data_IF_205084585370
#
_entry.id   IF_205084585370
#
_cell.length_a   1.000
_cell.length_b   1.000
_cell.length_c   1.000
_cell.angle_alpha   90.00
_cell.angle_beta   90.00
_cell.angle_gamma   90.00
#
_symmetry.space_group_name_H-M   'P 1'
#
loop_
_entity.id
_entity.type
_entity.pdbx_description
1 polymer ?
#
# COMPACT_ATOMS: atom_id res chain seq x y z
N UNK A 1 10.73 12.10 -26.75
CA UNK A 1 9.03 11.67 -26.93
C UNK A 1 8.78 12.59 -25.58
N UNK A 2 7.51 12.88 -26.11
CA UNK A 2 6.94 13.65 -25.04
C UNK A 2 5.81 12.91 -24.55
N UNK A 3 6.39 12.90 -23.23
CA UNK A 3 5.41 11.71 -22.55
C UNK A 3 4.60 12.57 -21.23
N UNK A 4 3.25 12.18 -21.27
CA UNK A 4 2.16 12.53 -20.39
C UNK A 4 2.29 11.45 -19.03
N UNK A 5 2.19 11.87 -17.68
CA UNK A 5 2.30 11.40 -16.67
C UNK A 5 0.64 12.19 -16.26
N UNK A 6 -0.04 10.63 -16.14
CA UNK A 6 -1.57 11.40 -15.30
C UNK A 6 -1.50 10.89 -14.04
N UNK A 7 -1.47 11.84 -12.95
CA UNK A 7 -0.91 11.58 -11.41
C UNK A 7 -0.05 11.37 -11.31
N UNK A 8 0.20 12.80 -10.38
CA UNK A 8 1.45 12.80 -9.23
C UNK A 8 1.88 12.33 -8.21
N UNK A 9 0.81 11.12 -7.78
CA UNK A 9 1.34 9.99 -6.66
C UNK A 9 2.45 9.30 -6.73
N UNK A 10 3.42 8.38 -5.74
CA UNK A 10 4.71 8.00 -5.77
C UNK A 10 5.00 7.48 -7.12
N UNK A 11 4.36 6.86 -7.50
CA UNK A 11 4.48 6.09 -9.05
C UNK A 11 4.88 7.30 -9.99
N UNK A 12 3.62 8.13 -10.23
CA UNK A 12 4.12 9.07 -10.91
C UNK A 12 4.92 9.98 -11.21
N UNK A 13 5.48 10.37 -10.22
CA UNK A 13 6.81 10.94 -9.75
C UNK A 13 8.29 10.18 -9.91
N UNK A 14 8.32 8.60 -9.97
CA UNK A 14 9.11 7.73 -10.47
C UNK A 14 9.33 7.64 -11.99
N UNK A 15 8.25 7.28 -12.51
CA UNK A 15 7.74 7.46 -14.15
C UNK A 15 8.34 8.92 -14.64
N UNK A 16 8.26 9.95 -13.64
CA UNK A 16 8.74 11.45 -14.38
C UNK A 16 9.94 11.03 -14.09
N UNK A 17 11.03 10.84 -13.08
CA UNK A 17 12.56 10.79 -13.10
C UNK A 17 12.98 9.91 -14.47
N UNK A 18 12.36 8.65 -14.18
CA UNK A 18 13.12 7.30 -14.98
C UNK A 18 12.57 8.05 -16.43
N UNK A 19 11.34 8.78 -16.99
CA UNK A 19 11.30 9.32 -18.47
C UNK A 19 12.34 10.09 -18.71
N UNK A 20 12.89 11.06 -17.28
CA UNK A 20 13.21 12.74 -17.82
C UNK A 20 14.67 12.28 -17.99
N UNK A 21 15.05 11.58 -17.10
CA UNK A 21 16.45 11.08 -17.23
C UNK A 21 16.87 10.27 -18.68
N UNK A 22 15.79 9.93 -19.41
CA UNK A 22 15.98 9.42 -20.12
C UNK A 22 16.08 10.54 -21.92
N UNK A 23 16.06 11.78 -21.55
CA UNK A 23 15.83 12.98 -22.29
C UNK A 23 14.47 12.75 -23.00
N UNK A 24 13.25 12.23 -22.67
CA UNK A 24 12.07 12.42 -23.00
C UNK A 24 12.02 13.79 -21.70
N UNK A 25 10.67 14.90 -22.86
CA UNK A 25 9.99 15.80 -22.38
C UNK A 25 8.45 15.28 -21.53
N UNK A 26 8.64 15.76 -20.24
CA UNK A 26 7.82 15.30 -19.68
C UNK A 26 6.83 16.21 -18.88
N UNK A 27 5.63 15.88 -19.30
CA UNK A 27 4.70 16.76 -18.37
C UNK A 27 3.77 16.15 -17.23
N UNK A 28 3.33 16.12 -16.08
CA UNK A 28 2.99 15.59 -15.07
C UNK A 28 1.89 16.48 -14.81
N UNK A 29 0.65 16.03 -14.86
CA UNK A 29 -0.28 16.52 -14.55
C UNK A 29 -1.53 15.50 -13.28
N UNK A 30 -1.57 16.43 -11.85
CA UNK A 30 -2.17 16.07 -10.53
C UNK A 30 -2.79 17.04 -10.08
N UNK A 31 -3.93 16.61 -9.87
CA UNK A 31 -5.52 17.49 -9.51
C UNK A 31 -5.35 17.97 -7.77
N UNK A 32 -4.30 17.73 -7.51
CA UNK A 32 -4.17 18.02 -6.08
C UNK A 32 -3.13 19.04 -5.67
N UNK A 33 -3.16 19.86 -5.07
CA UNK A 33 -2.05 20.89 -4.83
C UNK A 33 -0.62 20.37 -4.41
N UNK A 34 -0.32 19.12 -4.22
CA UNK A 34 0.69 18.45 -4.28
C UNK A 34 0.60 17.46 -4.69
N UNK A 35 2.56 16.75 -5.02
CA UNK A 35 2.72 15.57 -5.27
C UNK A 35 2.77 14.66 -4.41
N UNK A 36 3.23 13.05 -4.29
CA UNK A 36 3.18 11.90 -3.17
C UNK A 36 2.09 11.44 -3.29
N UNK A 37 1.05 11.93 -3.38
CA UNK A 37 -0.58 10.94 -3.01
C UNK A 37 -0.34 10.64 -1.94
N UNK A 38 -0.52 9.38 -1.50
CA UNK A 38 -1.13 8.75 -0.08
C UNK A 38 0.45 8.77 0.40
N UNK A 39 1.10 8.62 0.45
CA UNK A 39 3.04 9.00 0.24
C UNK A 39 3.14 10.26 1.03
N UNK A 40 2.34 11.79 0.81
CA UNK A 40 2.52 13.18 0.98
C UNK A 40 2.46 12.68 2.50
N UNK A 41 3.70 13.67 3.16
CA UNK A 41 3.51 13.92 4.90
C UNK A 41 2.93 15.14 5.00
N UNK A 42 1.75 14.82 6.15
CA UNK A 42 1.18 15.90 6.33
C UNK A 42 1.16 16.14 7.15
N UNK A 43 0.83 17.31 8.66
CA UNK A 43 1.37 17.68 9.98
C UNK A 43 -0.17 18.07 10.31
N UNK A 44 -0.25 17.43 11.90
CA UNK A 44 -1.36 17.31 12.95
C UNK A 44 -1.00 17.70 13.76
N UNK A 45 -1.11 18.64 14.97
CA UNK A 45 -0.48 18.82 16.11
C UNK A 45 0.95 19.08 16.42
N UNK A 46 1.64 19.88 15.27
CA UNK A 46 2.81 19.93 15.12
C UNK A 46 3.80 18.28 14.69
N UNK A 47 2.65 17.35 15.03
CA UNK A 47 3.44 16.05 14.12
C UNK A 47 3.08 15.38 12.68
N UNK A 48 4.39 14.93 12.09
CA UNK A 48 4.25 14.23 10.62
C UNK A 48 3.46 13.06 10.45
N UNK A 49 2.99 12.98 9.78
CA UNK A 49 1.90 12.02 9.63
C UNK A 49 1.65 11.67 8.04
N UNK A 50 1.40 10.19 7.41
CA UNK A 50 1.00 9.77 5.99
C UNK A 50 -0.62 9.04 6.26
N UNK A 51 -0.82 9.00 4.90
CA UNK A 51 -2.53 8.15 5.15
C UNK A 51 -1.96 6.50 4.86
N UNK A 52 -1.61 6.22 6.04
CA UNK A 52 -1.22 5.15 6.26
C UNK A 52 0.29 4.76 7.02
N UNK A 53 1.29 3.74 7.35
CA UNK A 53 2.55 4.40 7.83
C UNK A 53 3.43 4.32 6.40
N UNK A 54 3.03 3.82 5.81
CA UNK A 54 4.19 4.30 3.95
C UNK A 54 5.38 3.52 4.08
N UNK A 55 5.78 2.76 5.07
CA UNK A 55 7.09 2.07 5.26
C UNK A 55 7.33 1.61 4.07
N UNK A 56 8.78 1.71 3.63
CA UNK A 56 9.48 1.13 2.49
C UNK A 56 9.75 -0.46 2.98
N UNK A 57 9.51 -1.14 1.88
CA UNK A 57 10.08 -2.89 2.57
C UNK A 57 10.54 -3.59 0.61
N UNK A 58 11.48 -4.13 0.55
CA UNK A 58 11.63 -4.83 -0.38
C UNK A 58 12.97 -5.67 -0.02
N UNK A 59 12.83 -6.68 -0.62
CA UNK A 59 13.76 -8.15 -0.84
C UNK A 59 15.31 -7.52 -1.78
N UNK A 60 14.65 -6.61 -2.94
CA UNK A 60 15.93 -6.12 -3.94
C UNK A 60 16.96 -5.06 -3.13
N UNK A 61 17.82 -5.15 -3.74
CA UNK A 61 19.38 -4.33 -2.86
C UNK A 61 19.26 -3.22 -4.06
N UNK A 62 18.70 -3.52 -5.22
CA UNK A 62 18.70 -2.13 -6.52
C UNK A 62 17.83 -1.31 -6.13
N UNK A 63 17.00 -2.20 -5.80
CA UNK A 63 15.30 -1.16 -5.25
C UNK A 63 16.10 -0.18 -4.28
N UNK A 64 16.45 -0.67 -2.87
CA UNK A 64 16.80 -0.12 -2.08
C UNK A 64 17.81 1.19 -2.02
N UNK A 65 18.68 0.46 -3.26
CA UNK A 65 19.60 1.88 -3.15
C UNK A 65 19.13 2.43 -4.67
N UNK A 66 18.31 2.34 -5.28
CA UNK A 66 17.53 3.62 -5.87
C UNK A 66 16.97 4.54 -5.27
N UNK A 67 15.89 4.15 -4.78
CA UNK A 67 15.83 4.80 -3.59
C UNK A 67 16.52 5.65 -2.61
N UNK A 68 17.33 5.13 -1.63
CA UNK A 68 18.28 5.87 -0.96
C UNK A 68 19.21 6.43 -1.59
N UNK A 69 19.50 6.54 -2.68
CA UNK A 69 19.98 7.81 -3.85
C UNK A 69 19.83 9.04 -3.85
N UNK A 70 18.55 9.12 -3.49
CA UNK A 70 17.34 10.30 -4.14
C UNK A 70 16.72 10.52 -2.81
N UNK A 71 16.47 9.39 -2.12
CA UNK A 71 15.62 9.92 -0.68
C UNK A 71 16.60 8.77 0.55
N UNK A 72 17.06 9.83 1.07
CA UNK A 72 18.26 9.05 2.25
C UNK A 72 17.44 8.52 3.44
N UNK A 73 17.49 6.91 3.22
CA UNK A 73 16.91 5.53 4.04
C UNK A 73 17.26 5.45 5.52
N UNK A 74 16.89 5.52 6.43
CA UNK A 74 17.25 4.19 7.79
C UNK A 74 16.47 3.03 7.68
N UNK A 75 17.36 2.14 7.85
CA UNK A 75 16.92 0.61 7.64
C UNK A 75 16.10 0.48 9.71
N UNK A 76 15.16 -0.21 9.34
CA UNK A 76 14.46 -0.84 10.49
C UNK A 76 14.66 -2.32 10.83
N UNK A 77 15.75 -2.85 11.63
CA UNK A 77 16.01 -4.21 11.71
C UNK A 77 15.19 -4.61 12.54
N UNK A 78 14.51 -3.81 13.49
CA UNK A 78 13.59 -4.61 14.68
C UNK A 78 12.07 -4.27 14.38
N UNK A 79 12.11 -3.62 13.15
CA UNK A 79 10.41 -3.68 12.64
C UNK A 79 9.17 -4.39 13.66
N UNK A 80 8.32 -4.80 14.36
CA UNK A 80 7.46 -5.42 15.42
C UNK A 80 5.68 -4.96 14.86
N UNK A 81 5.00 -5.88 15.03
CA UNK A 81 3.77 -4.88 14.97
C UNK A 81 2.76 -5.95 15.61
N UNK A 82 1.99 -5.78 16.52
CA UNK A 82 1.01 -6.74 17.40
C UNK A 82 -0.06 -7.18 16.47
N UNK A 83 -0.77 -7.87 16.99
CA UNK A 83 -2.40 -8.21 16.49
C UNK A 83 -3.14 -8.55 18.04
N UNK A 84 -3.80 -7.29 18.30
CA UNK A 84 -4.85 -7.73 19.10
C UNK A 84 -6.11 -8.74 18.93
N UNK A 85 -6.07 -9.51 19.46
CA UNK A 85 -7.08 -10.62 19.21
C UNK A 85 -8.75 -10.59 20.23
N UNK A 86 -9.23 -9.84 20.09
CA UNK A 86 -10.12 -9.85 20.69
C UNK A 86 -11.01 -11.21 21.60
N UNK A 87 -11.21 -11.80 21.33
CA UNK A 87 -11.59 -13.63 22.27
C UNK A 87 -10.61 -13.71 22.94
N UNK A 88 -9.33 -13.58 23.24
CA UNK A 88 -8.01 -13.62 23.98
C UNK A 88 -8.18 -12.38 24.93
N UNK A 89 -9.07 -11.28 24.44
CA UNK A 89 -8.05 -10.00 25.20
C UNK A 89 -6.98 -9.59 25.36
N UNK A 90 -6.21 -9.78 24.00
CA UNK A 90 -4.53 -9.84 24.10
C UNK A 90 -3.78 -9.13 23.11
N UNK A 91 -2.81 -9.30 22.82
CA UNK A 91 -1.73 -8.55 22.17
C UNK A 91 -1.06 -9.85 21.59
N UNK A 92 -0.95 -10.75 20.52
CA UNK A 92 0.26 -11.41 19.89
C UNK A 92 1.24 -11.00 19.00
N UNK A 93 2.22 -10.81 18.97
CA UNK A 93 2.90 -10.66 17.32
C UNK A 93 2.79 -11.36 16.19
N UNK A 94 2.70 -10.63 15.09
CA UNK A 94 2.08 -10.80 13.88
C UNK A 94 3.47 -10.39 13.18
N UNK A 95 4.55 -11.53 12.01
CA UNK A 95 3.20 -13.33 11.94
C UNK A 95 3.52 -13.99 13.22
N UNK A 96 2.59 -14.87 13.27
CA UNK A 96 2.29 -15.64 14.46
C UNK A 96 3.54 -16.47 14.71
N UNK A 97 3.56 -16.49 16.14
CA UNK A 97 5.17 -17.30 16.63
C UNK A 97 4.36 -18.53 17.31
N UNK A 98 5.11 -19.67 16.97
CA UNK A 98 4.77 -20.81 17.51
C UNK A 98 4.95 -21.02 19.25
N UNK A 99 5.93 -20.25 19.80
CA UNK A 99 5.88 -20.04 20.98
C UNK A 99 4.79 -18.95 22.26
N UNK A 100 3.99 -17.66 21.08
CA UNK A 100 2.69 -17.46 21.51
C UNK A 100 1.73 -18.22 21.48
N UNK A 101 1.77 -19.50 20.76
CA UNK A 101 0.77 -20.32 20.98
C UNK A 101 0.30 -20.54 22.04
N UNK A 102 1.61 -21.21 22.60
CA UNK A 102 1.71 -21.65 24.21
C UNK A 102 0.71 -20.87 25.07
N UNK A 103 0.84 -19.22 25.13
CA UNK A 103 -0.12 -18.45 25.85
C UNK A 103 -1.48 -18.32 25.40
N UNK A 104 -2.03 -18.71 24.32
CA UNK A 104 -3.20 -19.07 23.77
C UNK A 104 -4.17 -19.53 24.44
N UNK A 105 -5.43 -19.28 24.82
CA UNK A 105 -6.18 -20.23 25.73
C UNK A 105 -6.53 -21.62 25.22
N UNK A 106 -6.80 -21.48 23.40
CA UNK A 106 -6.85 -22.69 22.45
C UNK A 106 -6.07 -23.62 21.92
N UNK A 107 -4.60 -23.21 22.58
CA UNK A 107 -3.60 -23.98 21.93
C UNK A 107 -3.10 -25.35 22.20
N UNK A 108 -4.11 -26.17 22.50
CA UNK A 108 -3.85 -27.52 22.24
C UNK A 108 -4.95 -28.13 21.04
N UNK A 109 -6.18 -27.35 20.98
CA UNK A 109 -6.63 -27.09 19.65
C UNK A 109 -5.97 -26.69 18.12
N UNK A 110 -5.65 -25.55 18.36
CA UNK A 110 -4.69 -24.97 17.53
C UNK A 110 -3.45 -25.66 17.20
N UNK A 111 -2.91 -26.71 18.33
CA UNK A 111 -1.54 -27.78 17.58
C UNK A 111 -1.92 -28.52 16.81
N UNK A 112 -3.51 -28.99 17.09
CA UNK A 112 -3.88 -30.30 16.62
C UNK A 112 -4.34 -30.08 15.42
N UNK A 113 -4.60 -28.39 14.82
CA UNK A 113 -5.01 -28.32 13.76
C UNK A 113 -3.76 -28.17 12.74
N UNK A 114 -2.95 -27.21 13.58
CA UNK A 114 -1.42 -27.56 13.02
C UNK A 114 -1.13 -28.62 12.20
N UNK A 115 -0.70 -29.52 12.97
CA UNK A 115 -0.37 -30.98 12.90
C UNK A 115 -1.45 -31.66 11.56
N UNK A 116 -2.62 -30.93 11.22
CA UNK A 116 -3.29 -31.80 10.07
C UNK A 116 -3.29 -30.86 8.75
N UNK A 117 -2.73 -29.86 8.69
CA UNK A 117 -2.50 -28.62 7.78
C UNK A 117 -1.72 -29.08 6.56
N UNK A 118 -1.88 -29.16 5.75
CA UNK A 118 -1.21 -29.75 4.30
C UNK A 118 -0.73 -28.58 3.35
N UNK A 119 -1.19 -27.29 3.94
CA UNK A 119 -0.68 -25.95 2.90
C UNK A 119 -1.46 -25.61 1.56
N UNK A 120 -1.43 -23.98 1.48
CA UNK A 120 -2.30 -23.37 0.75
C UNK A 120 -2.65 -23.76 -0.85
N UNK A 121 -1.81 -24.93 -1.43
CA UNK A 121 -1.65 -25.38 -2.75
C UNK A 121 -2.85 -25.65 -3.28
N UNK A 122 -3.89 -26.17 -2.83
CA UNK A 122 -4.92 -26.81 -2.81
C UNK A 122 -6.46 -25.21 -2.55
N UNK A 123 -5.82 -24.41 -2.37
CA UNK A 123 -7.04 -23.69 -1.59
C UNK A 123 -7.81 -22.45 -3.10
N UNK A 124 -8.34 -22.20 -3.40
CA UNK A 124 -9.62 -21.49 -3.94
C UNK A 124 -10.04 -20.31 -3.56
N UNK A 125 -9.87 -19.73 -2.24
CA UNK A 125 -9.46 -18.67 -1.60
C UNK A 125 -9.66 -18.07 -0.53
N UNK A 126 -9.05 -17.14 0.09
CA UNK A 126 -8.54 -16.17 1.01
C UNK A 126 -8.84 -17.45 2.47
N UNK A 127 -10.10 -17.73 2.89
CA UNK A 127 -10.42 -18.79 3.35
C UNK A 127 -9.82 -20.09 3.72
N UNK A 128 -9.98 -20.51 2.84
CA UNK A 128 -9.09 -21.90 2.66
C UNK A 128 -7.56 -21.81 2.30
N UNK A 129 -6.69 -20.67 2.03
CA UNK A 129 -5.84 -20.39 1.91
C UNK A 129 -5.52 -20.54 3.63
N UNK A 130 -5.94 -19.46 4.51
CA UNK A 130 -5.61 -19.35 5.55
C UNK A 130 -5.75 -20.81 6.56
N UNK A 131 -7.17 -21.33 6.32
CA UNK A 131 -7.22 -22.73 7.39
C UNK A 131 -6.37 -23.95 7.12
N UNK A 132 -5.91 -23.83 5.62
CA UNK A 132 -5.04 -24.64 5.17
C UNK A 132 -3.80 -24.72 5.54
N UNK A 133 -3.35 -23.71 5.86
CA UNK A 133 -1.96 -23.10 6.20
C UNK A 133 -1.88 -22.98 7.91
N UNK A 134 -2.96 -22.39 8.59
CA UNK A 134 -2.63 -22.60 10.26
C UNK A 134 -3.83 -23.15 10.85
N UNK A 135 -4.91 -23.89 10.46
CA UNK A 135 -6.15 -24.16 11.04
C UNK A 135 -7.39 -22.58 11.24
N UNK A 136 -8.13 -23.14 11.50
CA UNK A 136 -9.53 -22.64 11.43
C UNK A 136 -9.38 -22.04 12.64
N UNK A 137 -9.00 -22.08 13.80
CA UNK A 137 -9.07 -21.82 15.13
C UNK A 137 -8.17 -20.12 14.93
N UNK A 138 -6.79 -20.30 14.60
CA UNK A 138 -6.01 -19.34 14.15
C UNK A 138 -6.82 -18.56 12.93
N UNK A 139 -7.25 -19.04 11.93
CA UNK A 139 -7.64 -18.00 11.08
C UNK A 139 -8.68 -17.07 11.46
N UNK A 140 -9.67 -17.75 12.55
CA UNK A 140 -10.59 -17.18 13.36
C UNK A 140 -10.28 -16.07 14.18
N UNK A 141 -8.90 -15.81 14.94
CA UNK A 141 -8.57 -14.91 16.11
C UNK A 141 -7.60 -13.97 14.62
N UNK A 142 -7.60 -14.22 13.79
CA UNK A 142 -6.60 -13.23 13.30
C UNK A 142 -7.20 -12.70 12.14
N UNK A 143 -7.50 -13.27 11.09
CA UNK A 143 -7.77 -12.55 9.95
C UNK A 143 -9.25 -12.78 9.01
N UNK A 144 -10.11 -13.55 9.94
CA UNK A 144 -11.45 -13.59 10.05
C UNK A 144 -11.98 -12.42 9.66
N UNK A 145 -12.28 -11.59 10.56
CA UNK A 145 -12.94 -10.60 10.77
C UNK A 145 -12.03 -9.39 10.24
N UNK A 146 -11.11 -9.38 10.51
CA UNK A 146 -9.87 -8.68 9.92
C UNK A 146 -10.22 -8.15 8.26
N UNK A 147 -10.19 -9.35 8.00
CA UNK A 147 -10.44 -8.95 6.28
C UNK A 147 -11.61 -8.97 5.97
N UNK A 148 -12.94 -9.21 6.57
CA UNK A 148 -14.46 -8.69 6.09
C UNK A 148 -14.02 -7.53 6.65
N UNK A 149 -13.54 -6.69 7.03
CA UNK A 149 -14.14 -5.38 7.59
C UNK A 149 -12.89 -4.77 6.73
N UNK A 150 -11.65 -5.25 6.52
CA UNK A 150 -10.98 -4.27 5.27
C UNK A 150 -11.12 -4.29 4.63
N UNK A 151 -11.78 -5.00 3.85
CA UNK A 151 -12.57 -5.05 2.26
C UNK A 151 -14.15 -4.36 2.14
N UNK A 152 -14.57 -4.80 3.47
CA UNK A 152 -16.18 -4.67 3.72
C UNK A 152 -17.21 -5.77 3.04
N UNK A 153 -16.94 -6.74 3.02
CA UNK A 153 -17.33 -7.89 2.51
C UNK A 153 -17.99 -9.06 3.80
N UNK A 154 -19.02 -9.95 2.89
CA UNK A 154 -19.52 -10.45 3.81
C UNK A 154 -18.44 -11.88 3.92
N UNK A 155 -17.94 -12.42 3.24
CA UNK A 155 -17.08 -13.85 3.66
C UNK A 155 -15.52 -13.99 2.68
N UNK A 156 -14.60 -14.21 3.30
CA UNK A 156 -13.63 -14.47 2.95
C UNK A 156 -13.30 -15.29 1.49
N UNK A 157 -14.27 -16.17 1.24
CA UNK A 157 -14.57 -16.71 0.09
C UNK A 157 -15.10 -16.19 -1.36
N UNK A 158 -15.32 -14.87 -1.47
CA UNK A 158 -14.96 -13.84 -2.12
C UNK A 158 -13.64 -13.62 -2.62
N UNK A 159 -13.26 -13.41 -1.61
CA UNK A 159 -11.55 -13.04 -2.24
C UNK A 159 -10.74 -14.24 -2.72
N UNK A 160 -10.25 -14.29 -4.13
CA UNK A 160 -10.12 -15.39 -4.67
C UNK A 160 -8.23 -15.06 -5.53
N UNK A 161 -8.25 -13.88 -5.44
CA UNK A 161 -6.74 -13.20 -5.40
C UNK A 161 -5.72 -12.64 -4.33
N UNK A 162 -5.70 -14.26 -3.76
CA UNK A 162 -4.85 -13.87 -2.24
C UNK A 162 -3.18 -14.03 -1.93
N UNK A 163 -2.63 -14.21 -2.85
CA UNK A 163 -1.33 -13.97 -3.24
C UNK A 163 -0.97 -12.65 -2.97
N UNK A 164 -1.18 -11.87 -2.81
CA UNK A 164 -0.71 -10.40 -2.04
C UNK A 164 -1.10 -9.91 -1.11
N UNK A 165 -2.13 -10.95 -0.10
CA UNK A 165 -2.64 -10.45 0.78
C UNK A 165 -1.58 -9.59 1.59
N UNK A 166 -2.19 -8.30 2.51
CA UNK A 166 -1.34 -7.51 3.15
C UNK A 166 -0.74 -8.53 4.33
N UNK A 167 -1.41 -9.91 5.03
CA UNK A 167 -0.97 -10.76 6.01
C UNK A 167 -0.50 -12.00 5.12
N UNK A 168 0.89 -12.01 4.73
CA UNK A 168 1.34 -13.55 4.46
C UNK A 168 1.15 -14.50 5.71
N UNK A 169 0.83 -15.62 5.43
CA UNK A 169 0.66 -16.89 6.03
C UNK A 169 2.03 -17.36 6.42
N UNK A 170 2.92 -17.13 7.76
CA UNK A 170 3.98 -17.72 8.36
C UNK A 170 3.70 -18.13 9.74
N UNK A 171 4.29 -19.33 9.87
CA UNK A 171 4.10 -19.23 11.70
C UNK A 171 6.14 -19.05 11.22
N UNK A 172 6.47 -18.43 12.66
CA UNK A 172 7.44 -18.04 12.91
C UNK A 172 7.96 -18.47 14.08
N UNK A 173 9.46 -19.05 14.18
CA UNK A 173 9.93 -19.72 15.25
C UNK A 173 11.43 -18.65 15.36
N UNK A 174 11.54 -18.90 17.07
CA UNK A 174 12.78 -18.55 17.27
C UNK A 174 12.37 -16.52 18.32
N UNK A 175 14.08 -16.24 18.33
CA UNK A 175 13.23 -14.85 19.51
C UNK A 175 13.04 -14.01 18.62
N UNK A 176 13.22 -13.81 17.37
CA UNK A 176 13.28 -12.59 15.99
C UNK A 176 11.77 -12.58 16.00
N UNK A 177 10.78 -11.09 17.13
CA UNK A 177 9.78 -10.82 16.22
C UNK A 177 9.47 -10.10 15.06
N UNK A 178 10.94 -9.73 14.51
CA UNK A 178 10.49 -8.47 13.77
C UNK A 178 9.79 -9.45 12.36
N UNK A 179 8.60 -8.41 12.30
CA UNK A 179 7.67 -8.81 10.94
C UNK A 179 8.11 -9.48 9.76
N UNK A 180 9.09 -8.49 8.77
CA UNK A 180 10.18 -8.73 7.79
C UNK A 180 11.61 -8.95 7.83
N UNK A 181 11.53 -10.28 8.63
CA UNK A 181 13.47 -10.69 8.71
C UNK A 181 13.61 -10.93 7.14
N UNK A 182 12.64 -11.16 6.31
CA UNK A 182 13.88 -11.74 5.12
C UNK A 182 13.54 -10.42 3.85
N UNK A 183 13.22 -9.26 4.99
CA UNK A 183 12.89 -8.06 3.56
C UNK A 183 13.93 -6.51 4.62
N UNK A 184 14.34 -5.89 3.63
CA UNK A 184 14.46 -4.39 4.00
C UNK A 184 13.77 -3.67 4.63
N UNK A 185 13.28 -3.52 5.22
CA UNK A 185 12.52 -2.70 5.94
C UNK A 185 13.25 -1.17 6.67
N UNK A 186 12.43 0.50 6.26
CA UNK A 186 13.01 1.31 6.43
C UNK A 186 11.82 2.87 6.11
N UNK A 187 12.43 3.62 6.55
CA UNK A 187 12.13 4.70 6.09
C UNK A 187 12.69 6.21 5.73
N UNK A 188 12.25 7.07 5.24
CA UNK A 188 12.89 8.28 4.77
C UNK A 188 13.52 8.63 6.30
N UNK A 189 14.93 9.22 5.82
CA UNK A 189 15.67 10.11 7.09
C UNK A 189 15.44 11.55 7.45
N UNK A 190 14.55 12.53 6.38
CA UNK A 190 13.96 13.44 6.39
C UNK A 190 12.79 13.83 6.82
N UNK A 191 12.32 14.34 8.10
CA UNK A 191 11.34 14.69 8.95
C UNK A 191 10.06 14.90 7.89
N UNK A 192 10.10 15.63 6.76
CA UNK A 192 8.77 15.23 5.91
C UNK A 192 8.75 13.95 4.92
N UNK A 193 9.28 12.91 5.57
CA UNK A 193 9.78 11.54 4.93
C UNK A 193 10.11 11.79 3.24
N UNK A 194 8.77 11.03 2.39
CA UNK A 194 9.06 10.84 0.93
C UNK A 194 8.99 12.81 0.38
N UNK A 195 8.84 13.70 1.36
CA UNK A 195 8.11 14.58 0.13
C UNK A 195 9.29 15.72 -0.73
N UNK A 196 10.68 15.97 -0.28
CA UNK A 196 11.67 16.08 -0.70
C UNK A 196 12.09 15.15 -2.46
N UNK A 197 12.15 13.99 -2.32
CA UNK A 197 12.02 13.00 -3.27
C UNK A 197 11.10 13.14 -4.25
N UNK A 198 9.76 13.66 -3.95
CA UNK A 198 8.74 14.29 -5.35
C UNK A 198 9.79 15.40 -5.95
N UNK A 199 9.95 16.11 -5.27
CA UNK A 199 10.57 17.54 -5.93
C UNK A 199 11.97 17.22 -6.56
N UNK A 200 12.80 16.61 -6.17
CA UNK A 200 13.45 15.88 -7.22
C UNK A 200 13.54 14.76 -8.19
N UNK A 201 12.79 14.04 -7.87
CA UNK A 201 11.85 13.48 -8.98
C UNK A 201 11.41 13.68 -10.15
N UNK A 202 10.61 14.96 -9.80
CA UNK A 202 10.27 15.69 -10.99
C UNK A 202 10.72 17.02 -11.17
N UNK A 203 12.27 17.25 -10.98
CA UNK A 203 13.14 18.46 -11.30
C UNK A 203 12.63 18.73 -12.80
N UNK A 204 13.39 17.75 -13.66
CA UNK A 204 13.26 18.19 -14.78
C UNK A 204 11.85 17.70 -15.70
N UNK A 205 10.83 17.90 -15.14
CA UNK A 205 9.81 17.68 -15.85
C UNK A 205 8.29 18.89 -15.61
N UNK A 206 7.66 18.99 -16.55
CA UNK A 206 6.54 20.47 -16.25
C UNK A 206 5.72 19.74 -15.46
N UNK A 207 5.43 20.03 -14.25
CA UNK A 207 4.61 20.10 -13.42
C UNK A 207 3.19 20.67 -13.60
N UNK A 208 2.20 19.80 -13.69
CA UNK A 208 0.64 20.75 -13.27
C UNK A 208 -0.46 20.78 -12.15
N UNK A 209 0.11 21.03 -10.53
CA UNK A 209 -0.72 21.00 -9.42
C UNK A 209 -2.24 21.35 -9.99
N UNK A 210 -2.87 21.11 -8.77
CA UNK A 210 -4.26 21.56 -9.31
C UNK A 210 -5.16 21.59 -10.42
N UNK A 211 -4.77 20.99 -11.30
CA UNK A 211 -5.20 20.71 -12.65
C UNK A 211 -5.63 19.31 -13.18
N UNK A 212 -7.34 19.09 -13.05
CA UNK A 212 -8.20 18.40 -14.05
C UNK A 212 -7.64 18.10 -15.40
N UNK A 213 -7.58 17.06 -15.66
CA UNK A 213 -8.03 16.35 -17.23
C UNK A 213 -10.08 16.51 -17.66
N UNK A 214 -10.20 17.23 -18.63
CA UNK A 214 -11.46 17.79 -19.08
C UNK A 214 -11.90 16.76 -20.01
N UNK A 215 -10.62 15.93 -20.78
CA UNK A 215 -11.14 14.58 -21.69
C UNK A 215 -10.14 14.07 -22.34
N UNK A 216 -10.46 13.06 -22.35
CA UNK A 216 -9.31 11.66 -22.69
C UNK A 216 -9.49 11.40 -24.60
N UNK A 217 -8.76 11.50 -25.62
CA UNK A 217 -8.71 10.72 -26.50
C UNK A 217 -7.63 9.98 -26.51
N UNK A 218 -7.55 8.52 -26.15
CA UNK A 218 -6.18 7.70 -25.80
C UNK A 218 -6.10 7.54 -27.32
N UNK A 219 -6.72 7.17 -27.96
CA UNK A 219 -6.40 6.41 -29.15
C UNK A 219 -5.08 7.49 -30.34
N UNK A 220 -5.93 9.00 -30.09
CA UNK A 220 -4.70 9.94 -30.69
C UNK A 220 -4.09 10.28 -29.92
N UNK A 221 -4.12 9.91 -28.76
CA UNK A 221 -2.78 10.38 -27.50
C UNK A 221 -3.12 11.47 -26.98
N UNK A 222 -3.86 12.15 -26.86
CA UNK A 222 -4.68 13.54 -26.39
C UNK A 222 -4.96 13.30 -25.47
N UNK A 223 -4.98 14.61 -24.79
CA UNK A 223 -5.59 14.93 -23.52
C UNK A 223 -6.37 16.29 -23.20
N UNK A 224 -7.58 16.71 -23.34
CA UNK A 224 -7.99 18.17 -22.95
C UNK A 224 -7.84 18.95 -21.45
N UNK A 225 -7.05 19.77 -21.56
CA UNK A 225 -6.70 20.52 -20.26
C UNK A 225 -7.12 21.91 -20.47
N UNK A 226 -8.21 22.31 -19.30
CA UNK A 226 -8.44 23.77 -19.50
C UNK A 226 -9.13 24.00 -21.14
N UNK A 227 -9.53 23.30 -21.24
CA UNK A 227 -10.27 23.20 -22.68
C UNK A 227 -9.56 23.13 -23.72
N UNK A 228 -8.45 22.90 -23.86
CA UNK A 228 -7.24 23.21 -25.11
C UNK A 228 -6.73 21.44 -24.91
N UNK A 229 -6.60 20.95 -26.54
CA UNK A 229 -5.82 20.10 -26.98
C UNK A 229 -4.48 20.19 -26.79
N UNK A 230 -3.94 18.61 -25.74
CA UNK A 230 -2.53 19.03 -26.15
C UNK A 230 -2.23 17.26 -26.53
N UNK A 231 -0.65 16.92 -27.72
CA UNK A 231 -0.76 15.83 -28.06
C UNK A 231 0.63 15.45 -27.18
N UNK A 232 0.55 13.90 -26.93
CA UNK A 232 1.66 13.15 -26.79
C UNK A 232 2.22 12.32 -27.69
N UNK A 233 3.30 11.89 -27.44
CA UNK A 233 3.62 10.55 -28.00
C UNK A 233 3.96 9.52 -27.32
N UNK A 234 3.54 9.51 -25.68
CA UNK A 234 3.36 8.10 -24.96
C UNK A 234 2.24 8.68 -23.43
N UNK A 235 1.50 8.02 -23.15
CA UNK A 235 0.98 8.19 -21.70
C UNK A 235 0.75 7.10 -20.89
N UNK A 236 1.33 7.92 -19.65
CA UNK A 236 1.40 6.98 -18.41
C UNK A 236 0.47 7.37 -17.43
N UNK A 237 -0.37 6.37 -17.14
CA UNK A 237 -1.28 6.66 -16.13
C UNK A 237 -1.18 5.72 -14.49
N UNK A 238 -1.38 6.46 -14.01
CA UNK A 238 -1.39 5.88 -12.65
C UNK A 238 -2.88 5.93 -11.81
N UNK A 239 -3.62 6.57 -12.30
CA UNK A 239 -5.18 7.01 -12.43
C UNK A 239 -5.67 5.33 -12.56
N UNK A 240 -7.00 4.81 -12.10
CA UNK A 240 -7.34 3.71 -12.62
C UNK A 240 -8.29 3.95 -14.01
N UNK A 241 -8.31 2.64 -14.68
CA UNK A 241 -8.64 3.40 -16.35
C UNK A 241 -10.16 3.38 -16.41
N UNK A 242 -11.06 3.15 -15.32
CA UNK A 242 -12.30 3.20 -15.55
C UNK A 242 -12.85 4.87 -15.51
N UNK A 243 -11.52 5.38 -14.89
CA UNK A 243 -11.84 7.16 -14.87
C UNK A 243 -11.19 8.02 -16.45
N UNK A 244 -10.27 7.31 -16.79
CA UNK A 244 -9.94 7.75 -18.16
C UNK A 244 -10.87 7.18 -19.13
N UNK A 245 -11.90 5.92 -18.81
CA UNK A 245 -12.37 5.39 -20.49
C UNK A 245 -13.94 5.37 -19.58
N UNK A 246 -14.33 6.97 -18.80
CA UNK A 246 -15.91 7.04 -18.26
C UNK A 246 -16.53 6.18 -17.72
N UNK A 247 -15.96 5.16 -16.90
CA UNK A 247 -16.70 3.99 -16.89
C UNK A 247 -17.40 3.15 -18.04
N UNK A 248 -16.63 2.84 -18.85
CA UNK A 248 -17.56 2.66 -19.92
C UNK A 248 -17.87 1.00 -20.04
N UNK A 249 -17.31 0.59 -19.00
CA UNK A 249 -17.38 -0.89 -18.59
C UNK A 249 -17.80 -1.33 -16.96
N UNK A 250 -18.44 -0.08 -16.18
CA UNK A 250 -18.61 -0.09 -15.48
C UNK A 250 -17.73 0.35 -14.07
N UNK A 251 -17.78 0.57 -12.93
CA UNK A 251 -16.65 1.03 -11.22
C UNK A 251 -16.09 -0.21 -11.16
N UNK A 252 -14.77 0.26 -10.96
CA UNK A 252 -14.21 -0.90 -10.28
C UNK A 252 -13.60 0.02 -9.16
N UNK A 253 -14.01 -1.67 -8.23
CA UNK A 253 -14.65 -1.42 -6.75
C UNK A 253 -13.09 -1.00 -6.06
N UNK A 254 -13.42 0.08 -4.82
CA UNK A 254 -11.97 -0.08 -3.95
C UNK A 254 -12.23 -0.17 -2.42
N UNK A 255 -11.39 -0.39 -1.85
CA UNK A 255 -11.17 -0.10 -0.59
C UNK A 255 -10.64 1.22 0.12
N UNK A 256 -11.43 1.98 0.61
CA UNK A 256 -10.81 3.43 1.17
C UNK A 256 -10.10 3.19 2.58
N UNK A 257 -9.78 4.20 3.31
CA UNK A 257 -9.69 4.70 4.78
C UNK A 257 -10.08 5.46 5.12
N UNK A 258 -10.49 6.45 6.23
CA UNK A 258 -10.35 7.93 6.84
C UNK A 258 -9.29 7.42 8.04
N UNK A 259 -9.23 8.09 8.74
CA UNK A 259 -7.73 8.42 9.91
C UNK A 259 -8.32 9.43 11.05
N UNK A 260 -8.70 8.98 11.74
CA UNK A 260 -8.72 9.45 13.26
C UNK A 260 -6.92 9.83 13.89
N UNK A 261 -6.40 10.97 14.15
CA UNK A 261 -5.76 11.26 14.41
C UNK A 261 -5.59 12.15 15.76
N UNK A 262 -5.46 11.47 17.07
CA UNK A 262 -4.68 11.75 18.19
C UNK A 262 -3.80 12.33 18.85
N UNK A 263 -3.12 13.23 19.01
CA UNK A 263 -2.07 13.63 20.18
C UNK A 263 -1.85 13.27 21.59
N UNK A 264 -1.64 12.42 22.10
CA UNK A 264 -1.48 11.66 23.43
C UNK A 264 -0.08 12.70 23.90
N UNK A 265 -0.34 13.10 25.28
CA UNK A 265 0.79 13.54 26.25
C UNK A 265 1.80 12.63 26.80
N UNK A 266 2.31 12.08 26.02
CA UNK A 266 3.55 10.66 26.27
C UNK A 266 4.74 11.03 25.56
N UNK A 267 6.06 10.61 25.22
CA UNK A 267 6.60 10.57 24.75
C UNK A 267 6.82 9.47 23.60
N UNK A 268 6.01 8.10 24.03
CA UNK A 268 5.74 7.11 23.42
C UNK A 268 4.53 6.40 23.69
N UNK A 269 3.49 5.80 23.33
CA UNK A 269 2.37 4.72 23.61
C UNK A 269 3.21 3.67 22.92
N UNK A 270 3.36 3.05 22.02
CA UNK A 270 3.75 1.55 22.09
C UNK A 270 5.11 0.71 22.56
N UNK A 271 5.50 -0.36 22.71
CA UNK A 271 6.70 -0.68 22.97
C UNK A 271 7.61 -0.22 21.85
N UNK A 272 9.22 0.01 22.22
CA UNK A 272 10.24 0.20 21.66
C UNK A 272 10.52 -0.18 20.22
N UNK A 273 9.45 -1.53 19.93
CA UNK A 273 10.41 -2.10 18.15
C UNK A 273 8.37 -2.23 17.67
N UNK A 274 7.66 -1.97 18.40
CA UNK A 274 6.16 -2.06 17.84
C UNK A 274 5.85 -0.41 17.73
N UNK A 275 5.50 -0.38 15.90
CA UNK A 275 5.22 0.68 15.08
C UNK A 275 3.95 0.59 14.91
N UNK A 276 2.93 -0.53 15.14
CA UNK A 276 1.74 -0.41 14.84
C UNK A 276 0.76 -1.53 15.04
N UNK A 277 -0.47 -1.36 15.87
CA UNK A 277 -1.05 -2.59 15.90
C UNK A 277 -2.41 -2.70 15.16
N UNK A 278 -2.42 -4.38 14.91
CA UNK A 278 -3.38 -4.34 14.60
C UNK A 278 -4.63 -4.80 15.37
N UNK A 279 -5.76 -4.58 14.46
CA UNK A 279 -7.18 -5.02 15.27
C UNK A 279 -8.00 -6.24 14.37
N UNK A 280 -8.00 -7.53 14.93
CA UNK A 280 -8.34 -8.69 14.31
C UNK A 280 -9.86 -8.54 14.93
N UNK A 281 -10.80 -8.28 15.71
CA UNK A 281 -11.87 -8.42 16.15
C UNK A 281 -12.91 -7.56 15.23
N UNK A 282 -13.81 -7.23 16.49
CA UNK A 282 -15.25 -6.23 15.67
C UNK A 282 -14.94 -5.10 16.17
N UNK A 283 -13.48 -4.59 16.20
CA UNK A 283 -13.62 -3.31 16.18
C UNK A 283 -13.84 -2.44 14.93
N UNK A 284 -14.27 -1.41 14.99
CA UNK A 284 -14.31 -0.68 13.60
C UNK A 284 -13.24 -0.11 12.60
N UNK A 285 -12.42 -0.44 13.93
CA UNK A 285 -11.08 -0.17 13.24
C UNK A 285 -10.09 -1.29 12.50
N UNK A 286 -9.14 -0.90 11.69
CA UNK A 286 -8.28 -1.78 11.72
C UNK A 286 -6.91 -1.96 12.15
N UNK A 287 -6.10 -0.58 12.27
CA UNK A 287 -4.41 -0.08 12.72
C UNK A 287 -4.62 0.84 13.35
N UNK A 288 -3.60 0.69 14.77
CA UNK A 288 -3.27 2.09 14.97
C UNK A 288 -1.94 2.17 14.92
N UNK A 289 -1.43 3.55 14.11
CA UNK A 289 -0.44 3.78 13.65
C UNK A 289 0.52 4.68 15.33
N UNK A 290 1.44 4.50 15.68
CA UNK A 290 2.63 5.65 16.28
C UNK A 290 3.27 6.19 15.17
N UNK A 291 3.14 7.13 14.52
CA UNK A 291 3.55 7.95 13.44
C UNK A 291 5.28 8.20 14.02
N UNK A 292 5.12 8.52 14.92
CA UNK A 292 6.70 9.46 15.66
C UNK A 292 7.93 7.84 15.57
N UNK A 293 7.60 6.92 15.37
CA UNK A 293 8.23 5.58 15.55
C UNK A 293 8.70 5.38 14.13
N UNK A 294 7.85 5.69 13.28
CA UNK A 294 8.50 6.12 12.14
C UNK A 294 9.62 7.79 11.10
N UNK A 295 9.38 8.48 11.88
CA UNK A 295 9.97 9.59 11.63
C UNK A 295 10.87 9.85 12.64
N UNK A 296 11.08 9.73 13.91
CA UNK A 296 11.98 9.41 14.86
C UNK A 296 12.74 11.07 15.12
N UNK A 297 11.74 11.89 15.46
CA UNK A 297 11.47 12.74 16.46
C UNK A 297 11.60 12.96 17.95
N UNK A 298 12.08 14.06 18.05
CA UNK A 298 12.31 14.25 19.57
C UNK A 298 11.19 15.19 20.05
N UNK A 299 9.99 15.09 20.89
CA UNK A 299 8.67 15.46 21.07
C UNK A 299 8.14 14.96 22.56
N UNK A 300 8.30 15.38 23.49
CA UNK A 300 7.22 15.36 24.75
C UNK A 300 5.90 14.51 24.50
N UNK A 301 5.18 14.50 23.61
CA UNK A 301 3.71 14.55 22.93
C UNK A 301 4.31 13.30 21.57
N UNK A 302 3.01 12.39 21.48
CA UNK A 302 3.36 11.35 20.05
C UNK A 302 1.68 11.65 19.44
N UNK A 303 2.20 11.53 17.88
CA UNK A 303 0.84 11.28 17.29
C UNK A 303 0.05 9.89 17.33
N UNK A 304 -0.88 9.59 17.56
CA UNK A 304 -1.11 7.69 16.86
C UNK A 304 -2.36 8.41 15.77
N UNK A 305 -2.49 7.75 14.75
CA UNK A 305 -3.70 7.62 14.12
C UNK A 305 -4.36 6.30 13.82
N UNK A 306 -5.72 6.13 13.94
CA UNK A 306 -6.15 5.35 13.87
C UNK A 306 -7.15 4.80 12.44
N UNK A 307 -6.85 4.03 11.92
CA UNK A 307 -7.70 3.63 10.42
C UNK A 307 -8.40 2.96 10.01
N UNK A 308 -9.29 3.54 10.17
CA UNK A 308 -11.52 3.00 9.69
C UNK A 308 -11.56 2.89 7.82
N UNK A 309 -11.51 1.44 7.82
CA UNK A 309 -12.24 1.38 6.89
C UNK A 309 -13.44 2.15 6.37
N UNK A 310 -13.65 2.68 5.19
CA UNK A 310 -14.78 3.52 4.36
C UNK A 310 -14.35 3.55 3.04
N UNK A 311 -15.25 4.08 2.40
CA UNK A 311 -15.52 4.76 1.21
C UNK A 311 -14.75 6.41 0.81
N UNK A 312 -13.81 6.44 1.69
CA UNK A 312 -12.67 7.74 1.44
C UNK A 312 -11.51 7.69 1.14
N UNK A 313 -10.99 8.29 0.76
CA UNK A 313 -9.21 8.08 0.02
C UNK A 313 -9.04 6.06 -0.62
N UNK A 314 -9.59 6.34 -1.87
CA UNK A 314 -9.39 5.34 -2.64
C UNK A 314 -7.56 4.54 -2.58
N UNK A 315 -7.78 3.93 -1.86
CA UNK A 315 -6.10 3.25 -1.71
C UNK A 315 -6.10 1.98 -1.66
N UNK A 316 -7.08 1.08 -2.23
CA UNK A 316 -6.89 -0.31 -2.43
C UNK A 316 -7.59 -0.82 -3.09
N UNK A 317 -7.45 -1.37 -4.78
CA UNK A 317 -8.12 -1.95 -5.29
C UNK A 317 -8.48 -3.07 -4.91
N UNK A 318 -9.68 -3.88 -5.35
CA UNK A 318 -10.09 -4.98 -4.71
C UNK A 318 -9.68 -6.12 -5.07
N UNK A 319 -9.39 -7.61 -4.63
CA UNK A 319 -8.37 -8.47 -4.98
C UNK A 319 -9.80 -9.75 -5.48
N UNK A 320 -10.95 -8.94 -6.13
CA UNK A 320 -11.87 -10.00 -6.73
C UNK A 320 -12.01 -10.37 -7.87
N UNK A 321 -12.02 -11.67 -8.09
CA UNK A 321 -11.77 -11.87 -9.87
C UNK A 321 -12.59 -11.14 -10.81
N UNK A 322 -13.92 -11.15 -10.49
CA UNK A 322 -14.31 -9.73 -11.52
C UNK A 322 -14.30 -8.34 -11.57
N UNK A 323 -13.48 -8.02 -10.50
CA UNK A 323 -12.77 -6.58 -10.38
C UNK A 323 -11.89 -6.64 -11.18
N UNK A 324 -10.82 -7.79 -11.21
CA UNK A 324 -9.72 -8.26 -12.15
C UNK A 324 -9.98 -8.29 -13.33
N UNK A 325 -11.13 -9.06 -14.24
CA UNK A 325 -11.06 -9.18 -15.09
C UNK A 325 -11.51 -7.76 -15.75
N UNK A 326 -12.49 -7.00 -15.15
CA UNK A 326 -13.20 -5.79 -15.31
C UNK A 326 -12.02 -4.70 -15.71
N UNK A 327 -11.04 -4.81 -14.86
CA UNK A 327 -9.61 -3.91 -15.22
C UNK A 327 -9.09 -4.23 -16.34
N UNK A 328 -8.56 -5.76 -16.51
CA UNK A 328 -8.35 -5.88 -17.97
C UNK A 328 -8.97 -6.02 -19.05
N UNK A 329 -10.12 -6.36 -19.03
CA UNK A 329 -10.89 -5.43 -20.38
C UNK A 329 -10.79 -3.81 -20.25
N UNK A 330 -10.64 -2.97 -19.26
CA UNK A 330 -10.39 -1.54 -19.54
C UNK A 330 -8.87 -1.63 -20.03
N UNK A 331 -8.08 -2.16 -19.31
CA UNK A 331 -6.72 -2.15 -20.66
C UNK A 331 -6.39 -3.02 -22.06
N UNK A 332 -7.38 -3.42 -22.13
CA UNK A 332 -7.09 -4.09 -23.08
C UNK A 332 -8.31 -3.29 -24.34
N UNK A 333 -9.56 -2.81 -23.78
CA UNK A 333 -9.59 -1.90 -24.57
C UNK A 333 -8.75 -0.38 -25.09
N UNK A 334 -8.44 0.16 -23.95
CA UNK A 334 -7.22 1.16 -24.20
C UNK A 334 -5.94 0.96 -25.09
N UNK A 335 -5.46 -0.65 -25.09
CA UNK A 335 -4.58 -0.87 -26.17
C UNK A 335 -3.28 -0.75 -25.54
N UNK A 336 -2.72 -0.53 -26.53
CA UNK A 336 -0.73 -0.31 -26.08
C UNK A 336 -1.15 1.56 -25.81
N UNK A 337 -2.18 2.20 -25.48
CA UNK A 337 -2.00 3.85 -26.27
C UNK A 337 -1.56 4.19 -24.37
N UNK A 338 -1.73 3.48 -23.23
CA UNK A 338 -1.79 3.89 -22.10
C UNK A 338 -0.77 2.94 -21.38
N UNK A 339 0.65 3.48 -20.92
CA UNK A 339 0.79 2.66 -19.98
C UNK A 339 0.27 2.59 -18.38
N UNK A 340 0.09 1.51 -17.65
CA UNK A 340 -0.30 1.36 -16.29
C UNK A 340 0.48 1.25 -15.19
N UNK A 341 0.63 2.01 -14.40
CA UNK A 341 1.27 1.80 -13.89
C UNK A 341 1.05 2.12 -11.98
N UNK A 342 1.49 1.80 -11.19
CA UNK A 342 0.90 2.45 -9.41
C UNK A 342 0.02 1.46 -9.21
N UNK A 343 -0.47 1.87 -8.21
CA UNK A 343 -1.98 0.63 -7.07
C UNK A 343 -3.04 1.06 -8.40
N UNK A 344 -3.36 2.40 -8.16
CA UNK A 344 -4.78 2.47 -8.89
C UNK A 344 -4.70 2.00 -10.64
N UNK A 345 -3.53 2.60 -10.88
CA UNK A 345 -3.80 2.21 -12.58
C UNK A 345 -3.40 0.96 -12.72
N UNK A 346 -2.32 -0.09 -12.39
CA UNK A 346 -2.25 -1.41 -12.35
C UNK A 346 -3.21 -2.00 -11.75
N UNK A 347 -4.34 -1.58 -11.15
CA UNK A 347 -5.30 -2.16 -10.08
C UNK A 347 -4.71 -3.09 -9.62
N UNK A 348 -3.38 -3.19 -9.02
CA UNK A 348 -2.55 -4.14 -7.72
C UNK A 348 -2.51 -3.58 -6.64
N UNK A 349 -2.27 -4.63 -5.42
CA UNK A 349 -2.20 -3.90 -4.53
C UNK A 349 -0.19 -4.17 -4.15
N UNK A 350 0.23 -2.80 -4.68
CA UNK A 350 1.56 -2.52 -4.56
C UNK A 350 1.96 -1.67 -3.12
N UNK A 351 3.07 -2.06 -2.58
CA UNK A 351 3.50 -1.40 -1.30
C UNK A 351 4.83 -0.13 -2.45
N UNK A 352 5.84 0.52 -1.10
CA UNK A 352 6.50 1.59 -2.23
C UNK A 352 7.65 0.84 -3.36
N UNK A 353 7.85 -0.60 -2.35
CA UNK A 353 8.75 -0.83 -2.80
C UNK A 353 8.42 -1.57 -4.36
N UNK A 354 7.46 -2.22 -4.17
CA UNK A 354 7.11 -2.34 -5.66
C UNK A 354 6.57 -1.95 -6.59
N UNK A 355 6.40 -0.66 -5.85
CA UNK A 355 5.87 0.43 -7.44
C UNK A 355 7.44 0.80 -8.11
N UNK A 356 8.85 0.95 -7.25
CA UNK A 356 9.78 0.91 -7.70
C UNK A 356 10.04 0.23 -8.78
N UNK A 357 9.95 -1.05 -8.15
CA UNK A 357 10.24 -2.65 -8.94
C UNK A 357 9.35 -2.47 -10.38
N UNK A 358 8.09 -2.34 -10.31
CA UNK A 358 7.13 -1.96 -11.42
C UNK A 358 7.91 -0.74 -12.24
N UNK A 359 8.29 0.16 -11.76
CA UNK A 359 8.64 0.97 -12.63
C UNK A 359 10.20 0.82 -13.77
N UNK A 360 11.20 0.45 -12.49
CA UNK A 360 12.33 0.07 -12.82
C UNK A 360 12.00 -0.71 -14.14
N UNK A 361 11.15 -1.91 -14.37
CA UNK A 361 10.82 -3.11 -14.94
C UNK A 361 9.83 -2.16 -16.66
N UNK A 362 8.92 -1.55 -16.01
CA UNK A 362 8.37 -1.09 -17.48
C UNK A 362 9.33 0.02 -17.54
N UNK A 363 9.77 1.17 -17.56
CA UNK A 363 10.92 1.83 -18.27
C UNK A 363 11.78 1.47 -18.36
N UNK A 364 12.64 0.04 -18.51
CA UNK A 364 13.49 -0.44 -18.55
C UNK A 364 14.18 -0.17 -20.63
N UNK A 365 13.06 -0.40 -21.29
CA UNK A 365 13.56 -0.53 -22.67
C UNK A 365 12.63 1.06 -22.85
N UNK A 366 11.99 1.97 -22.23
CA UNK A 366 11.06 3.07 -23.26
C UNK A 366 12.13 4.13 -23.36
#
# INVERSE_FOLDING_TARGET
MRALIIGGGFAGCIAAQMLSAKGHDVTLVERASYLGGSCKTFWWGGHPYTLGPRHFLTKREDVWNYLDRYCPMVRFPGHEFLTYVETDQQFYHFPIHEDEIELMPDREQIRAELARCQGPDAARNLEEYWIFSVGATLYGKIVRDYSKKMWGIESNTEITDFGFTPKGVALKTGPIKAAWSEAMSGFPKAPNGYDDYFDVATKDSTVHLNTNIDDFDITNYRVRIAGEWHQYDLIVSTVSPEVILKNALGPLRWAGREFLKIVLPVEHCFPKDVYFLYYAGSEPFTRIVEYKKFYRYDAPTTLIGIEIPSTKNKLYPFPMADDIARHKRYTDAAGNNVIWIGRNGSYRYLDVGLIIEQCMETFRDV
#
